data_IF_431151618898
#
_entry.id   IF_431151618898
#
_cell.length_a   1.000
_cell.length_b   1.000
_cell.length_c   1.000
_cell.angle_alpha   90.00
_cell.angle_beta   90.00
_cell.angle_gamma   90.00
#
_symmetry.space_group_name_H-M   'P 1'
#
loop_
_entity.id
_entity.type
_entity.pdbx_description
1 polymer ?
#
# COMPACT_ATOMS: atom_id res chain seq x y z
N UNK A 1 50.86 24.35 -21.83
CA UNK A 1 49.76 25.47 -21.16
C UNK A 1 48.53 24.17 -20.68
N UNK A 2 48.55 23.84 -18.98
CA UNK A 2 47.47 23.28 -18.31
C UNK A 2 47.05 24.21 -17.59
N UNK A 3 45.34 23.96 -17.78
CA UNK A 3 44.79 24.51 -16.69
C UNK A 3 43.83 23.83 -16.69
N UNK A 4 43.82 23.54 -14.80
CA UNK A 4 43.38 22.58 -14.27
C UNK A 4 41.85 22.81 -13.99
N UNK A 5 40.97 22.10 -14.21
CA UNK A 5 39.60 21.81 -13.50
C UNK A 5 39.64 21.23 -12.23
N UNK A 6 39.56 22.14 -11.01
CA UNK A 6 39.53 21.11 -9.30
C UNK A 6 37.82 20.84 -9.15
N UNK A 7 37.48 19.86 -8.37
CA UNK A 7 36.82 19.95 -8.20
C UNK A 7 35.33 18.99 -8.08
N UNK A 8 35.44 17.81 -8.43
CA UNK A 8 34.54 16.55 -8.03
C UNK A 8 34.31 16.33 -7.22
N UNK A 9 33.97 17.29 -5.78
CA UNK A 9 33.84 17.12 -4.14
C UNK A 9 32.18 16.46 -4.12
N UNK A 10 31.69 15.93 -3.25
CA UNK A 10 30.26 15.09 -2.86
C UNK A 10 30.11 14.29 -3.47
N UNK A 11 30.80 12.71 -3.18
CA UNK A 11 30.40 11.76 -2.93
C UNK A 11 29.91 11.63 -1.74
N UNK A 12 28.63 11.97 -1.45
CA UNK A 12 28.38 12.13 0.21
C UNK A 12 27.16 12.53 0.61
N UNK A 13 25.54 11.69 -0.12
CA UNK A 13 24.73 11.06 0.68
C UNK A 13 24.00 10.10 -0.02
N UNK A 14 24.36 8.73 0.24
CA UNK A 14 24.00 7.73 0.67
C UNK A 14 23.55 7.63 1.71
N UNK A 15 22.68 8.54 2.02
CA UNK A 15 21.59 8.18 3.23
C UNK A 15 20.57 6.53 3.69
N UNK A 16 21.91 6.19 4.13
CA UNK A 16 21.36 4.06 4.51
C UNK A 16 19.90 4.46 4.74
N UNK A 17 18.66 4.48 4.43
CA UNK A 17 17.17 3.78 4.14
C UNK A 17 18.22 2.60 3.27
N UNK A 18 17.40 1.50 4.06
CA UNK A 18 17.22 0.49 3.62
C UNK A 18 15.85 0.61 3.11
N UNK A 19 15.96 0.92 1.52
CA UNK A 19 14.54 1.34 1.04
C UNK A 19 13.91 0.47 0.37
N UNK A 20 12.98 -0.33 0.97
CA UNK A 20 12.29 -1.22 0.54
C UNK A 20 11.57 -0.52 -1.04
N UNK A 21 11.88 -1.54 -2.29
CA UNK A 21 10.66 -1.07 -3.35
C UNK A 21 9.27 -0.73 -2.98
N UNK A 22 9.08 0.58 -3.27
CA UNK A 22 7.53 0.39 -2.82
C UNK A 22 6.47 -0.28 -3.74
N UNK A 23 7.45 -0.37 -4.96
CA UNK A 23 6.51 -1.41 -5.95
C UNK A 23 6.48 -3.01 -5.77
N UNK A 24 7.53 -2.84 -5.06
CA UNK A 24 8.01 -4.77 -4.97
C UNK A 24 7.19 -4.88 -3.59
N UNK A 25 6.88 -3.72 -2.33
CA UNK A 25 5.96 -4.35 -1.31
C UNK A 25 4.47 -4.62 -1.90
N UNK A 26 3.93 -3.38 -2.78
CA UNK A 26 2.30 -3.49 -3.55
C UNK A 26 2.43 -4.49 -3.93
N UNK A 27 3.46 -5.11 -5.07
CA UNK A 27 2.87 -6.48 -5.95
C UNK A 27 2.77 -7.69 -4.59
N UNK A 28 4.13 -7.62 -3.88
CA UNK A 28 4.21 -8.82 -2.74
C UNK A 28 2.29 -9.09 -1.66
N UNK A 29 2.16 -7.78 -1.68
CA UNK A 29 0.75 -7.23 -0.99
C UNK A 29 -0.16 -8.18 -1.59
N UNK A 30 -0.72 -7.68 -3.58
CA UNK A 30 -1.33 -8.21 -3.73
C UNK A 30 -1.42 -9.71 -3.91
N UNK A 31 -0.20 -10.41 -4.07
CA UNK A 31 0.18 -11.65 -4.37
C UNK A 31 -0.55 -12.32 -3.44
N UNK A 32 -0.31 -11.45 -1.88
CA UNK A 32 -0.52 -12.14 -0.95
C UNK A 32 -2.50 -12.05 -0.63
N UNK A 33 -2.90 -10.77 -1.12
CA UNK A 33 -4.23 -11.08 -0.87
C UNK A 33 -4.94 -11.83 -1.72
N UNK A 34 -4.42 -11.85 -3.29
CA UNK A 34 -4.95 -13.18 -3.97
C UNK A 34 -4.95 -14.56 -3.46
N UNK A 35 -3.70 -14.77 -2.66
CA UNK A 35 -3.68 -16.15 -2.32
C UNK A 35 -4.77 -16.17 -1.24
N UNK A 36 -4.91 -14.97 -0.38
CA UNK A 36 -6.10 -15.02 0.45
C UNK A 36 -7.25 -15.14 -0.11
N UNK A 37 -7.70 -15.08 -1.22
CA UNK A 37 -9.04 -15.09 -1.34
C UNK A 37 -9.75 -13.22 -1.77
N UNK A 38 -8.71 -12.37 -1.82
CA UNK A 38 -9.24 -11.25 -2.25
C UNK A 38 -9.02 -11.05 -3.65
N UNK A 39 -10.16 -10.09 -4.17
CA UNK A 39 -10.11 -9.65 -5.67
C UNK A 39 -9.42 -8.31 -5.15
N UNK A 40 -8.35 -7.92 -5.94
CA UNK A 40 -7.64 -6.46 -5.58
C UNK A 40 -6.53 -6.27 -6.63
N UNK A 41 -6.66 -5.03 -6.46
CA UNK A 41 -6.05 -4.01 -8.51
C UNK A 41 -4.84 -3.23 -7.31
N UNK A 42 -3.78 -2.75 -8.21
CA UNK A 42 -3.00 -1.27 -7.42
C UNK A 42 -3.72 -0.20 -7.91
N UNK A 43 -3.44 0.79 -7.37
CA UNK A 43 -3.86 2.00 -7.90
C UNK A 43 -3.45 2.43 -9.46
N UNK A 44 -3.78 2.82 -10.45
CA UNK A 44 -3.24 3.66 -11.01
C UNK A 44 -2.55 4.76 -11.45
N UNK A 45 -1.93 5.35 -9.81
CA UNK A 45 -1.44 5.91 -9.74
C UNK A 45 0.55 5.32 -9.51
N UNK A 46 1.21 6.41 -9.64
CA UNK A 46 2.63 5.42 -9.53
C UNK A 46 2.91 5.81 -8.06
N UNK A 47 3.55 4.71 -7.23
CA UNK A 47 3.67 5.13 -5.44
C UNK A 47 4.93 5.93 -6.00
N UNK A 48 4.54 6.94 -4.22
CA UNK A 48 4.93 7.85 -3.51
C UNK A 48 4.28 9.33 -4.25
N UNK A 49 3.27 8.82 -5.36
CA UNK A 49 2.03 10.16 -5.44
C UNK A 49 1.63 10.61 -3.93
N UNK A 50 1.32 11.84 -4.05
CA UNK A 50 0.43 12.54 -2.37
C UNK A 50 -0.89 12.19 -3.02
N UNK A 51 -1.47 11.18 -2.16
CA UNK A 51 -2.75 11.31 -1.80
C UNK A 51 -3.01 9.62 -2.12
N UNK A 52 -2.26 9.09 -2.78
CA UNK A 52 -2.04 8.03 -3.48
C UNK A 52 -2.67 6.92 -2.33
N UNK A 53 -3.13 5.38 -2.78
CA UNK A 53 -3.54 4.59 -2.27
C UNK A 53 -2.77 3.43 -2.81
N UNK A 54 -2.10 2.75 -1.94
CA UNK A 54 -1.54 1.39 -2.70
C UNK A 54 -2.63 0.44 -3.53
N UNK A 55 -3.48 -0.17 -2.93
CA UNK A 55 -4.44 -1.23 -3.33
C UNK A 55 -5.94 -0.97 -3.15
N UNK A 56 -6.76 -1.41 -4.21
CA UNK A 56 -8.14 -1.25 -4.03
C UNK A 56 -8.92 -2.83 -3.56
N UNK A 57 -9.49 -2.80 -3.36
CA UNK A 57 -10.42 -4.51 -2.96
C UNK A 57 -11.46 -3.83 -3.65
N UNK A 58 -12.34 -5.42 -4.11
CA UNK A 58 -13.45 -5.43 -4.35
C UNK A 58 -14.54 -4.67 -4.18
N UNK A 59 -14.39 -4.33 -2.72
CA UNK A 59 -15.79 -3.60 -2.11
C UNK A 59 -15.59 -1.79 -2.41
N UNK A 60 -14.34 -1.52 -3.18
CA UNK A 60 -13.83 -0.14 -2.77
C UNK A 60 -13.08 0.47 -1.91
N UNK A 61 -12.83 -1.10 -0.57
CA UNK A 61 -11.78 0.05 0.22
C UNK A 61 -10.25 -0.20 -0.33
N UNK A 62 -9.68 1.08 0.93
CA UNK A 62 -8.56 1.66 -0.16
C UNK A 62 -7.22 1.16 1.24
N UNK A 63 -6.33 0.49 0.67
CA UNK A 63 -5.00 0.11 1.69
C UNK A 63 -3.91 0.72 0.93
N UNK A 64 -3.48 1.24 1.72
CA UNK A 64 -1.97 2.13 1.98
C UNK A 64 -1.11 0.50 2.19
N UNK A 65 0.36 0.50 1.75
CA UNK A 65 1.01 -0.55 2.19
C UNK A 65 2.75 0.25 2.43
N UNK A 66 3.16 -0.28 3.67
CA UNK A 66 4.35 0.30 4.00
C UNK A 66 4.89 -0.60 4.94
N UNK A 67 6.65 -0.53 4.40
CA UNK A 67 7.43 -1.61 5.36
C UNK A 67 7.75 -1.18 6.62
N UNK A 68 7.65 -2.43 7.65
CA UNK A 68 8.20 -1.81 8.87
C UNK A 68 9.85 -1.92 9.02
N UNK A 69 10.37 -1.03 10.04
CA UNK A 69 9.41 -0.49 10.82
C UNK A 69 8.62 1.09 11.20
N UNK A 70 9.53 1.65 9.56
CA UNK A 70 9.04 2.65 9.27
C UNK A 70 7.88 2.79 8.09
N UNK A 71 7.01 3.30 7.99
CA UNK A 71 6.00 3.15 7.35
C UNK A 71 6.10 3.98 6.10
N UNK A 72 6.52 4.93 6.37
CA UNK A 72 6.72 6.22 5.33
C UNK A 72 5.08 6.51 5.19
N UNK A 73 4.03 6.39 5.81
CA UNK A 73 2.67 6.67 6.09
C UNK A 73 2.97 7.37 7.30
N UNK A 74 1.68 8.58 7.38
CA UNK A 74 1.11 9.28 8.58
C UNK A 74 -0.30 9.27 8.42
N UNK A 75 -0.65 9.55 9.78
CA UNK A 75 -2.23 9.29 9.89
C UNK A 75 -2.77 10.37 8.38
N UNK A 76 -2.50 11.51 8.46
CA UNK A 76 -3.08 12.28 7.12
C UNK A 76 -3.01 11.66 5.78
N UNK A 77 -1.56 11.41 5.51
CA UNK A 77 -1.48 10.76 4.06
C UNK A 77 -2.43 9.97 3.88
N UNK A 78 -2.66 8.95 4.95
CA UNK A 78 -3.85 8.10 4.63
C UNK A 78 -5.09 8.33 4.72
N UNK A 79 -5.11 9.45 5.51
CA UNK A 79 -7.10 10.05 5.34
C UNK A 79 -7.00 10.89 4.18
N UNK A 80 -5.91 11.62 2.99
CA UNK A 80 -6.26 11.95 2.13
C UNK A 80 -6.77 11.38 0.78
N UNK A 81 -5.67 9.81 1.30
CA UNK A 81 -5.84 8.72 0.29
C UNK A 81 -7.00 7.85 0.38
N UNK A 82 -7.71 8.39 1.36
CA UNK A 82 -8.90 7.96 2.09
C UNK A 82 -9.01 6.15 1.99
N UNK A 83 -7.59 6.13 2.42
CA UNK A 83 -7.64 4.09 2.87
C UNK A 83 -8.03 4.17 4.54
N UNK A 84 -8.48 2.74 4.36
CA UNK A 84 -9.10 1.90 5.91
C UNK A 84 -7.97 1.54 6.00
N UNK A 85 -7.07 0.82 5.63
CA UNK A 85 -6.01 0.08 6.22
C UNK A 85 -4.70 0.43 6.02
N UNK A 86 -3.79 0.23 6.93
CA UNK A 86 -2.54 0.21 6.53
C UNK A 86 -1.82 -1.23 6.81
N UNK A 87 -1.23 -1.92 5.28
CA UNK A 87 -0.90 -3.17 5.40
C UNK A 87 0.63 -2.41 5.59
N UNK A 88 1.32 -3.78 6.53
CA UNK A 88 2.65 -3.64 6.78
C UNK A 88 3.62 -4.54 6.27
N UNK A 89 4.38 -4.30 5.57
CA UNK A 89 5.36 -5.59 4.69
C UNK A 89 6.92 -5.40 5.34
N UNK A 90 7.02 -7.12 5.83
CA UNK A 90 8.32 -6.84 5.99
C UNK A 90 9.34 -7.37 5.26
N UNK A 91 10.39 -6.89 4.62
CA UNK A 91 11.68 -7.36 3.75
C UNK A 91 12.15 -8.85 4.37
N UNK A 92 12.58 -9.88 3.67
CA UNK A 92 13.28 -11.08 3.99
C UNK A 92 14.75 -10.45 3.42
N UNK A 93 15.65 -10.88 3.86
CA UNK A 93 17.12 -10.80 3.53
C UNK A 93 17.31 -12.35 2.32
N UNK A 94 16.73 -12.65 1.93
CA UNK A 94 16.13 -13.30 0.98
C UNK A 94 14.89 -14.17 0.26
N UNK A 95 14.11 -13.12 -0.17
CA UNK A 95 12.76 -13.48 -0.79
C UNK A 95 12.52 -11.94 -1.33
N UNK A 96 10.85 -12.55 -1.55
CA UNK A 96 9.75 -11.29 -1.57
C UNK A 96 9.26 -10.87 -0.12
N UNK A 97 9.04 -9.71 -0.12
CA UNK A 97 8.37 -8.81 1.06
C UNK A 97 7.47 -9.86 1.69
N UNK A 98 7.06 -9.99 2.87
CA UNK A 98 6.02 -10.42 3.60
C UNK A 98 5.24 -9.84 4.59
N UNK A 99 3.74 -9.94 4.55
CA UNK A 99 2.77 -9.03 5.42
C UNK A 99 3.49 -9.53 6.57
N UNK A 100 3.63 -8.31 7.53
CA UNK A 100 3.88 -8.29 9.14
C UNK A 100 2.87 -8.18 9.76
N UNK A 101 2.33 -7.42 9.67
CA UNK A 101 0.71 -7.11 10.31
C UNK A 101 -0.32 -6.03 9.53
N UNK A 102 -1.31 -5.40 10.43
CA UNK A 102 -1.86 -3.97 10.09
C UNK A 102 -2.36 -3.32 10.74
N UNK A 103 -2.28 -1.86 10.02
CA UNK A 103 -2.91 -1.18 11.27
C UNK A 103 -4.23 -0.48 10.37
N UNK A 104 -5.68 0.00 11.62
CA UNK A 104 -6.98 0.51 11.17
C UNK A 104 -6.51 2.17 10.49
N UNK A 105 -7.41 2.94 10.11
CA UNK A 105 -7.20 4.13 10.10
C UNK A 105 -7.46 4.81 11.35
N UNK A 106 -8.27 4.20 12.75
CA UNK A 106 -8.68 4.24 13.92
C UNK A 106 -6.63 3.67 14.68
N UNK A 107 -6.21 3.16 14.54
CA UNK A 107 -4.80 2.74 15.12
C UNK A 107 -4.08 4.12 14.26
N UNK A 108 -3.64 4.09 13.31
CA UNK A 108 -2.68 5.44 12.75
C UNK A 108 -3.17 7.05 13.05
N UNK A 109 -4.51 6.88 13.79
CA UNK A 109 -4.84 7.96 14.30
C UNK A 109 -4.79 7.81 15.80
N UNK A 110 -4.27 6.67 16.50
CA UNK A 110 -4.29 6.52 17.74
C UNK A 110 -2.43 6.79 18.03
N UNK A 111 -1.71 6.40 17.55
CA UNK A 111 -0.48 6.15 17.27
C UNK A 111 0.88 7.05 17.00
N UNK A 112 0.23 8.19 16.35
CA UNK A 112 1.10 9.89 16.25
C UNK A 112 0.06 10.51 15.78
N UNK A 113 1.18 11.45 15.86
CA UNK A 113 0.21 12.80 15.02
C UNK A 113 0.03 13.08 13.98
N UNK A 114 -0.80 14.21 13.48
CA UNK A 114 -1.48 14.02 12.29
C UNK A 114 -0.30 13.84 11.00
N UNK A 115 0.99 14.38 11.14
CA UNK A 115 2.00 14.15 10.27
C UNK A 115 3.24 13.81 10.70
N UNK A 116 3.26 12.83 11.65
CA UNK A 116 4.04 12.10 12.55
C UNK A 116 3.87 10.66 11.37
N UNK A 117 5.11 10.32 11.51
CA UNK A 117 5.36 9.37 10.58
C UNK A 117 5.05 7.86 11.98
N UNK A 118 4.20 6.96 11.02
CA UNK A 118 3.73 6.16 11.98
C UNK A 118 5.03 5.20 12.19
N UNK A 119 5.72 4.90 13.45
CA UNK A 119 6.38 4.23 13.59
C UNK A 119 5.90 2.64 14.61
N UNK A 120 5.78 1.35 14.19
CA UNK A 120 5.60 0.61 14.24
C UNK A 120 6.42 -0.37 14.96
N UNK A 121 7.59 0.38 14.99
CA UNK A 121 8.94 -0.31 15.87
C UNK A 121 8.56 -0.09 17.88
N UNK A 122 7.67 0.89 17.82
CA UNK A 122 7.57 1.10 18.73
C UNK A 122 5.90 1.23 19.38
N UNK A 123 5.35 0.34 18.81
CA UNK A 123 3.80 -0.11 18.92
C UNK A 123 3.06 -1.14 18.20
N UNK A 124 2.36 -1.96 19.05
CA UNK A 124 1.58 -3.08 18.39
C UNK A 124 0.52 -2.52 17.08
N UNK A 125 0.91 -3.87 16.46
CA UNK A 125 0.10 -3.84 15.25
C UNK A 125 -0.68 -5.11 15.27
N UNK A 126 -2.03 -5.28 14.27
CA UNK A 126 -2.80 -6.61 14.00
C UNK A 126 -2.02 -7.34 13.64
N UNK A 127 -2.01 -8.62 13.71
CA UNK A 127 -1.90 -9.89 12.86
C UNK A 127 -2.25 -9.97 11.64
N UNK A 128 -1.48 -10.38 10.32
CA UNK A 128 -2.00 -10.36 9.02
C UNK A 128 -2.85 -10.98 8.80
N UNK A 129 -3.08 -11.93 9.54
CA UNK A 129 -4.37 -13.25 9.41
C UNK A 129 -5.41 -12.89 9.79
N UNK A 130 -5.44 -12.13 10.41
CA UNK A 130 -6.90 -11.03 10.87
C UNK A 130 -7.29 -10.29 10.17
N UNK A 131 -6.63 -10.04 9.16
CA UNK A 131 -6.91 -8.95 8.32
C UNK A 131 -8.17 -9.42 7.14
N UNK A 132 -8.13 -10.57 6.53
CA UNK A 132 -9.23 -11.21 5.68
C UNK A 132 -10.52 -11.25 6.67
N UNK A 133 -10.40 -11.54 7.75
CA UNK A 133 -12.02 -11.80 8.49
C UNK A 133 -12.48 -9.92 9.09
N UNK A 134 -12.05 -9.17 9.02
CA UNK A 134 -12.03 -7.79 8.61
C UNK A 134 -12.56 -7.54 7.68
N UNK A 135 -12.14 -7.88 6.07
CA UNK A 135 -12.14 -7.87 4.99
C UNK A 135 -13.49 -8.49 5.15
N UNK A 136 -14.24 -9.46 5.16
CA UNK A 136 -15.20 -10.18 5.17
C UNK A 136 -16.31 -10.45 6.46
N UNK A 137 -16.62 -9.17 6.98
CA UNK A 137 -17.40 -8.91 8.19
C UNK A 137 -18.81 -10.19 7.40
N UNK A 138 -19.68 -11.27 8.62
CA UNK A 138 -20.53 -12.18 7.80
C UNK A 138 -21.73 -11.46 7.87
N UNK A 139 -21.73 -10.25 6.67
CA UNK A 139 -23.07 -9.52 6.79
C UNK A 139 -23.20 -10.07 4.71
N UNK A 140 -24.53 -10.50 4.81
CA UNK A 140 -25.03 -11.06 3.17
C UNK A 140 -24.07 -10.21 2.17
N UNK A 141 -23.68 -10.57 1.28
CA UNK A 141 -22.14 -10.05 0.18
C UNK A 141 -23.50 -8.70 -0.49
N UNK A 142 -24.64 -9.05 -0.47
CA UNK A 142 -25.92 -8.14 -1.29
C UNK A 142 -25.17 -6.35 -1.16
N UNK A 143 -25.24 -7.15 0.53
CA UNK A 143 -25.52 -5.60 1.21
C UNK A 143 -23.72 -5.27 1.73
N UNK A 144 -22.69 -6.01 1.46
CA UNK A 144 -21.78 -4.97 1.47
C UNK A 144 -21.35 -4.56 0.22
N UNK A 145 -22.04 -5.15 -1.45
CA UNK A 145 -21.73 -4.54 -2.31
C UNK A 145 -22.69 -3.74 -2.31
N UNK A 146 -24.02 -3.54 -1.97
CA UNK A 146 -24.41 -2.11 -2.01
C UNK A 146 -23.85 -0.66 -0.79
N UNK A 147 -23.20 -1.22 0.16
CA UNK A 147 -22.36 -0.33 0.86
C UNK A 147 -21.43 0.51 0.76
N UNK A 148 -20.88 -0.64 -0.50
CA UNK A 148 -19.29 -0.26 -1.28
C UNK A 148 -19.71 0.85 -2.24
N UNK A 149 -20.80 0.16 -3.39
CA UNK A 149 -21.39 1.24 -4.09
C UNK A 149 -21.74 2.41 -3.86
N UNK A 150 -22.26 2.81 -2.63
CA UNK A 150 -23.23 3.80 -1.88
C UNK A 150 -21.34 4.93 -1.58
N UNK A 151 -20.57 3.93 -0.71
CA UNK A 151 -19.53 4.86 -0.43
C UNK A 151 -18.99 4.99 -1.65
N UNK A 152 -18.60 4.25 -2.68
CA UNK A 152 -18.12 5.26 -3.95
C UNK A 152 -18.29 6.10 -4.62
N UNK A 153 -19.86 6.16 -4.72
CA UNK A 153 -20.62 7.54 -5.10
C UNK A 153 -20.81 8.70 -3.98
N UNK A 154 -20.37 8.62 -2.72
CA UNK A 154 -20.44 9.28 -2.39
C UNK A 154 -19.02 10.25 -1.84
N UNK A 155 -17.83 9.21 -2.35
CA UNK A 155 -16.41 9.82 -2.17
C UNK A 155 -15.60 9.56 -3.17
N UNK A 156 -16.64 9.92 -4.64
CA UNK A 156 -16.35 10.40 -5.65
C UNK A 156 -15.45 9.07 -6.41
N UNK A 157 -15.14 9.20 -7.45
CA UNK A 157 -14.91 8.46 -8.35
C UNK A 157 -13.41 7.52 -8.24
N UNK A 158 -13.37 6.80 -8.26
CA UNK A 158 -12.14 5.68 -8.54
C UNK A 158 -12.07 5.32 -10.23
N UNK A 159 -11.11 6.29 -10.82
CA UNK A 159 -10.75 5.36 -12.34
C UNK A 159 -10.41 3.81 -11.98
N UNK A 160 -11.31 3.03 -12.10
CA UNK A 160 -11.07 1.66 -12.31
C UNK A 160 -10.43 1.86 -13.77
N UNK A 161 -9.07 0.68 -13.51
CA UNK A 161 -8.32 0.62 -14.55
C UNK A 161 -8.81 0.24 -15.52
N UNK A 162 -8.77 0.77 -17.02
CA UNK A 162 -9.71 0.32 -17.81
C UNK A 162 -9.31 -1.20 -18.16
N UNK A 163 -10.42 -1.96 -18.56
CA UNK A 163 -9.46 -3.33 -19.17
C UNK A 163 -8.97 -3.26 -20.64
N UNK A 164 -7.71 -3.06 -20.65
CA UNK A 164 -7.13 -2.64 -22.03
C UNK A 164 -5.77 -2.54 -21.93
N UNK A 165 -5.28 -1.86 -20.69
CA UNK A 165 -3.96 -1.68 -20.22
C UNK A 165 -2.69 -3.23 -19.80
N UNK A 166 -3.64 -4.06 -20.31
CA UNK A 166 -2.76 -5.30 -19.95
C UNK A 166 -1.41 -5.74 -20.21
N UNK A 167 -0.98 -4.85 -21.54
CA UNK A 167 0.11 -5.13 -22.37
C UNK A 167 1.54 -5.56 -21.76
N UNK A 168 1.81 -4.44 -20.61
CA UNK A 168 3.10 -4.14 -20.12
C UNK A 168 3.27 -4.81 -19.04
N UNK A 169 2.68 -5.76 -18.32
CA UNK A 169 2.76 -6.49 -16.90
C UNK A 169 3.14 -7.89 -17.40
N UNK A 170 3.55 -8.34 -18.61
CA UNK A 170 3.75 -9.35 -18.93
C UNK A 170 3.66 -11.28 -18.57
N UNK A 171 2.74 -11.01 -17.92
CA UNK A 171 1.69 -12.39 -17.70
C UNK A 171 1.03 -12.69 -18.65
N UNK A 172 1.32 -14.53 -18.96
CA UNK A 172 0.78 -14.45 -19.95
C UNK A 172 -0.80 -14.93 -19.50
N UNK A 173 -1.36 -14.15 -20.66
CA UNK A 173 -3.32 -14.83 -20.48
C UNK A 173 -3.44 -16.28 -21.42
N UNK A 174 -4.38 -17.11 -20.41
CA UNK A 174 -4.01 -18.74 -20.31
C UNK A 174 -5.99 -18.16 -21.29
N UNK A 175 -5.98 -18.13 -22.52
CA UNK A 175 -7.58 -18.19 -23.01
C UNK A 175 -7.48 -19.62 -22.45
N UNK A 176 -9.12 -19.64 -22.26
CA UNK A 176 -9.91 -20.97 -22.24
C UNK A 176 -11.18 -20.18 -22.37
#
# INVERSE_FOLDING_TARGET
MSRNRPGDDGTGARTGRAGYDPAALERAALRWLASSGFACWTSGSPPGTEGRYGIVLHDGRRLAVGPVPRTGWTFESMARAKCDFLLLMAGREQGAPVPAGFLTWWDARALAGPEEELDTGRTGFHQPDDLPGLLNPPVHRSISLLVGTLRLLVSGDIPAPTPGDWSHLGLPVKER
#
